data_IF_107734981305
#
_entry.id   IF_107734981305
#
_cell.length_a   1.000
_cell.length_b   1.000
_cell.length_c   1.000
_cell.angle_alpha   90.00
_cell.angle_beta   90.00
_cell.angle_gamma   90.00
#
_symmetry.space_group_name_H-M   'P 1'
#
loop_
_entity.id
_entity.type
_entity.pdbx_description
1 polymer ?
#
# COMPACT_ATOMS: atom_id res chain seq x y z
N UNK A 1 -11.83 -16.29 6.22
CA UNK A 1 -11.65 -15.96 4.76
C UNK A 1 -12.47 -17.46 4.30
N UNK A 2 -13.59 -18.24 4.63
CA UNK A 2 -14.33 -18.93 4.67
C UNK A 2 -15.19 -18.65 3.29
N UNK A 3 -15.57 -17.50 3.13
CA UNK A 3 -16.79 -17.31 1.46
C UNK A 3 -16.10 -17.60 0.59
N UNK A 4 -14.79 -17.17 0.41
CA UNK A 4 -14.57 -17.99 -1.30
C UNK A 4 -14.25 -19.42 -0.82
N UNK A 5 -14.37 -20.10 -0.12
CA UNK A 5 -14.39 -21.50 -0.30
C UNK A 5 -16.09 -22.06 -1.31
N UNK A 6 -16.52 -21.74 -1.64
CA UNK A 6 -17.73 -21.99 -2.68
C UNK A 6 -18.02 -20.74 -3.27
N UNK A 7 -17.69 -21.20 -4.33
CA UNK A 7 -18.31 -20.03 -5.48
C UNK A 7 -19.83 -20.07 -5.82
N UNK A 8 -20.60 -20.82 -5.88
CA UNK A 8 -21.67 -20.93 -6.58
C UNK A 8 -22.76 -19.99 -4.95
N UNK A 9 -22.29 -20.27 -3.98
CA UNK A 9 -22.96 -19.37 -2.93
C UNK A 9 -22.56 -17.85 -2.77
N UNK A 10 -21.45 -17.39 -3.07
CA UNK A 10 -21.17 -15.98 -4.01
C UNK A 10 -21.68 -15.95 -4.92
N UNK A 11 -21.86 -16.08 -6.17
CA UNK A 11 -22.56 -16.03 -7.25
C UNK A 11 -23.98 -15.28 -7.22
N UNK A 12 -24.66 -16.73 -5.96
CA UNK A 12 -25.93 -16.31 -5.92
C UNK A 12 -26.37 -14.74 -5.15
N UNK A 13 -25.05 -14.94 -4.32
CA UNK A 13 -25.59 -13.44 -3.29
C UNK A 13 -24.90 -12.24 -4.00
N UNK A 14 -23.93 -12.26 -4.45
CA UNK A 14 -23.90 -10.95 -5.60
C UNK A 14 -24.59 -10.87 -6.93
N UNK A 15 -25.17 -11.73 -7.62
CA UNK A 15 -26.13 -11.68 -8.27
C UNK A 15 -27.81 -11.61 -7.80
N UNK A 16 -27.62 -11.54 -6.66
CA UNK A 16 -28.80 -10.83 -5.69
C UNK A 16 -29.06 -9.47 -5.45
N UNK A 17 -27.64 -8.74 -5.92
CA UNK A 17 -27.63 -7.57 -5.98
C UNK A 17 -28.17 -7.04 -7.08
N UNK A 18 -28.07 -7.79 -8.54
CA UNK A 18 -28.94 -7.68 -9.79
C UNK A 18 -30.42 -8.07 -9.66
N UNK A 19 -30.96 -8.46 -8.65
CA UNK A 19 -32.67 -8.78 -8.47
C UNK A 19 -32.72 -9.76 -8.88
N UNK A 20 -31.77 -10.90 -8.63
CA UNK A 20 -31.95 -12.40 -8.45
C UNK A 20 -32.10 -12.41 -7.40
N UNK A 21 -33.09 -14.02 -7.56
CA UNK A 21 -33.53 -14.51 -6.06
C UNK A 21 -32.49 -14.99 -5.21
N UNK A 22 -32.43 -14.92 -3.71
CA UNK A 22 -31.22 -14.99 -2.89
C UNK A 22 -31.96 -16.17 -1.70
N UNK A 23 -31.52 -17.32 -1.48
CA UNK A 23 -31.99 -18.34 -0.75
C UNK A 23 -32.10 -17.40 0.29
N UNK A 24 -32.80 -18.38 1.20
CA UNK A 24 -33.41 -17.86 2.46
C UNK A 24 -31.93 -18.02 3.56
N UNK A 25 -31.34 -19.21 2.74
CA UNK A 25 -30.17 -19.71 3.69
C UNK A 25 -28.88 -19.13 3.95
N UNK A 26 -29.03 -17.98 2.76
CA UNK A 26 -27.72 -17.92 2.18
C UNK A 26 -28.02 -15.86 2.72
N UNK A 27 -29.15 -15.65 3.53
CA UNK A 27 -29.40 -14.20 3.65
C UNK A 27 -28.35 -14.02 4.79
N UNK A 28 -28.47 -14.51 5.76
CA UNK A 28 -27.11 -14.06 6.63
C UNK A 28 -25.82 -13.76 6.06
N UNK A 29 -25.18 -14.53 5.30
CA UNK A 29 -24.02 -14.20 4.46
C UNK A 29 -24.33 -12.98 3.64
N UNK A 30 -25.19 -12.69 2.71
CA UNK A 30 -25.35 -11.81 1.83
C UNK A 30 -25.35 -10.01 3.23
N UNK A 31 -25.85 -10.28 3.74
CA UNK A 31 -26.35 -9.36 5.16
C UNK A 31 -24.59 -9.36 5.60
N UNK A 32 -23.91 -9.63 6.02
CA UNK A 32 -22.29 -9.56 5.95
C UNK A 32 -22.13 -9.32 4.80
N UNK A 33 -21.84 -9.42 3.85
CA UNK A 33 -21.17 -8.79 2.62
C UNK A 33 -21.94 -7.44 2.41
N UNK A 34 -22.94 -6.84 2.46
CA UNK A 34 -23.46 -5.61 2.67
C UNK A 34 -22.99 -4.90 3.69
N UNK A 35 -22.72 -5.62 4.99
CA UNK A 35 -21.87 -4.88 6.20
C UNK A 35 -20.01 -4.76 5.94
N UNK A 36 -20.01 -5.23 5.34
CA UNK A 36 -18.37 -5.21 4.93
C UNK A 36 -18.62 -3.98 3.75
N UNK A 37 -19.13 -3.83 2.57
CA UNK A 37 -19.31 -2.96 1.71
C UNK A 37 -19.81 -1.40 2.53
N UNK A 38 -20.97 -1.41 3.34
CA UNK A 38 -21.16 -0.42 4.40
C UNK A 38 -20.12 -0.07 5.17
N UNK A 39 -19.05 -0.91 5.62
CA UNK A 39 -18.08 -0.78 6.49
C UNK A 39 -17.32 0.39 6.13
N UNK A 40 -16.62 0.08 4.31
CA UNK A 40 -15.61 1.09 4.08
C UNK A 40 -16.43 2.55 3.43
N UNK A 41 -17.40 2.47 3.33
CA UNK A 41 -18.33 3.92 3.03
C UNK A 41 -17.72 5.37 3.72
N UNK A 42 -17.21 6.09 3.53
CA UNK A 42 -16.76 7.79 3.93
C UNK A 42 -17.68 7.65 5.07
N UNK A 43 -19.20 7.59 5.10
CA UNK A 43 -20.67 7.79 5.85
C UNK A 43 -20.68 7.10 6.73
N UNK A 44 -19.54 5.82 7.42
CA UNK A 44 -19.71 5.19 8.36
C UNK A 44 -18.65 5.98 9.33
N UNK A 45 -19.27 5.53 10.87
CA UNK A 45 -18.47 6.13 11.53
C UNK A 45 -18.25 5.72 12.75
N UNK A 46 -18.02 3.94 12.33
CA UNK A 46 -17.80 2.92 13.57
C UNK A 46 -16.48 2.34 12.59
N UNK A 47 -15.58 2.67 13.80
CA UNK A 47 -14.52 2.41 13.69
C UNK A 47 -13.59 1.20 13.51
N UNK A 48 -14.47 0.65 14.64
CA UNK A 48 -14.19 -0.82 14.33
C UNK A 48 -15.01 -1.66 13.11
N UNK A 49 -16.08 -1.26 12.55
CA UNK A 49 -16.39 -1.72 11.91
C UNK A 49 -15.48 -1.47 10.70
N UNK A 50 -15.18 -0.69 10.56
CA UNK A 50 -14.21 0.17 8.97
C UNK A 50 -12.72 -0.96 9.02
N UNK A 51 -12.39 -1.21 10.39
CA UNK A 51 -11.26 -1.40 10.48
C UNK A 51 -11.05 -2.84 9.88
N UNK A 52 -11.94 -3.96 10.67
CA UNK A 52 -12.92 -4.94 9.87
C UNK A 52 -13.19 -5.63 8.79
N UNK A 53 -13.88 -4.30 7.99
CA UNK A 53 -14.22 -4.27 6.50
C UNK A 53 -13.11 -4.39 5.44
N UNK A 54 -12.15 -3.04 6.08
CA UNK A 54 -10.84 -3.29 5.41
C UNK A 54 -9.32 -4.71 5.30
N UNK A 55 -9.54 -4.85 6.63
CA UNK A 55 -9.18 -6.41 6.62
C UNK A 55 -9.56 -7.88 5.75
N UNK A 56 -10.80 -7.41 5.87
CA UNK A 56 -11.58 -8.51 5.12
C UNK A 56 -11.68 -8.19 3.15
N UNK A 57 -11.76 -6.40 3.15
CA UNK A 57 -11.40 -6.27 1.72
C UNK A 57 -10.02 -6.45 1.35
N UNK A 58 -9.18 -6.34 1.66
CA UNK A 58 -7.60 -6.64 1.36
C UNK A 58 -7.42 -7.93 1.45
N UNK A 59 -8.11 -8.78 2.17
CA UNK A 59 -7.95 -10.64 1.67
C UNK A 59 -8.77 -11.07 0.81
N UNK A 60 -10.08 -10.44 0.45
CA UNK A 60 -10.73 -10.71 -0.41
C UNK A 60 -9.93 -10.26 -2.22
N UNK A 61 -8.99 -9.04 -1.73
CA UNK A 61 -8.27 -8.59 -3.10
C UNK A 61 -7.30 -9.58 -2.84
N UNK A 62 -6.93 -10.27 -2.29
CA UNK A 62 -5.24 -10.75 -2.24
C UNK A 62 -6.08 -12.30 -2.83
N UNK A 63 -7.02 -12.52 -2.40
CA UNK A 63 -7.70 -14.26 -3.06
C UNK A 63 -7.95 -14.10 -4.59
N UNK A 64 -8.46 -13.07 -4.76
CA UNK A 64 -8.68 -12.48 -6.51
C UNK A 64 -6.84 -12.73 -7.17
N UNK A 65 -6.45 -12.55 -7.11
CA UNK A 65 -5.22 -12.09 -7.10
C UNK A 65 -4.31 -13.74 -7.55
N UNK A 66 -5.15 -14.59 -7.06
CA UNK A 66 -5.27 -15.99 -7.65
C UNK A 66 -5.94 -17.01 -8.33
N UNK A 67 -7.24 -16.09 -9.09
CA UNK A 67 -7.64 -16.31 -9.92
C UNK A 67 -7.61 -16.28 -11.36
N UNK A 68 -7.42 -16.66 -12.08
CA UNK A 68 -7.03 -16.84 -13.82
C UNK A 68 -7.26 -15.25 -14.08
N UNK A 69 -6.98 -13.81 -14.58
CA UNK A 69 -7.67 -12.88 -15.14
C UNK A 69 -8.58 -13.30 -16.43
N UNK A 70 -8.45 -14.28 -17.53
CA UNK A 70 -9.39 -14.67 -18.03
C UNK A 70 -10.82 -15.06 -18.41
N UNK A 71 -11.16 -15.19 -16.88
CA UNK A 71 -12.23 -15.46 -16.19
C UNK A 71 -12.71 -14.06 -15.74
N UNK A 72 -12.55 -12.91 -16.17
CA UNK A 72 -13.08 -11.33 -15.34
C UNK A 72 -14.35 -11.64 -15.64
N UNK A 73 -15.79 -12.53 -15.70
CA UNK A 73 -16.67 -12.79 -15.61
C UNK A 73 -16.84 -13.09 -13.96
N UNK A 74 -15.80 -13.30 -13.12
CA UNK A 74 -15.48 -14.29 -12.16
C UNK A 74 -16.27 -13.01 -10.77
N UNK A 75 -17.71 -13.82 -10.33
CA UNK A 75 -18.11 -13.22 -9.02
C UNK A 75 -17.44 -12.80 -8.11
N UNK A 76 -16.08 -13.35 -7.72
CA UNK A 76 -14.74 -12.42 -6.73
C UNK A 76 -14.37 -11.19 -7.54
N UNK A 77 -14.39 -11.53 -8.77
CA UNK A 77 -13.87 -9.80 -9.46
C UNK A 77 -14.88 -8.71 -9.16
N UNK A 78 -15.86 -9.03 -9.51
CA UNK A 78 -17.55 -8.27 -9.92
C UNK A 78 -17.09 -7.76 -8.02
N UNK A 79 -17.22 -8.57 -6.89
CA UNK A 79 -17.31 -8.17 -5.93
C UNK A 79 -16.03 -7.31 -5.58
N UNK A 80 -14.91 -7.69 -5.53
CA UNK A 80 -13.86 -6.58 -5.76
C UNK A 80 -13.92 -5.07 -6.22
N UNK A 81 -14.71 -5.32 -7.55
CA UNK A 81 -14.40 -3.89 -8.34
C UNK A 81 -15.37 -3.29 -7.15
N UNK A 82 -16.47 -3.55 -6.69
CA UNK A 82 -17.51 -3.17 -6.02
C UNK A 82 -17.00 -2.43 -4.44
N UNK A 83 -15.18 -2.84 -4.68
CA UNK A 83 -15.06 -2.25 -2.95
C UNK A 83 -13.72 -1.64 -3.21
N UNK A 84 -12.87 -2.03 -4.37
CA UNK A 84 -11.53 -1.66 -4.40
C UNK A 84 -11.50 -0.13 -4.38
N UNK A 85 -12.06 0.72 -4.53
CA UNK A 85 -12.47 2.54 -5.20
C UNK A 85 -12.23 3.06 -3.28
N UNK A 86 -13.27 2.54 -2.61
CA UNK A 86 -13.38 2.65 -1.15
C UNK A 86 -12.17 2.59 -0.55
N UNK A 87 -12.08 1.23 -0.50
CA UNK A 87 -10.67 0.57 -0.22
C UNK A 87 -9.39 1.32 -0.36
N UNK A 88 -9.05 1.93 -1.82
CA UNK A 88 -7.82 2.48 -2.05
C UNK A 88 -8.14 3.93 -1.69
N UNK A 89 -9.43 4.38 -1.37
CA UNK A 89 -9.71 5.81 -0.53
C UNK A 89 -9.32 6.19 0.17
N UNK A 90 -9.44 5.42 1.29
CA UNK A 90 -8.93 5.04 2.83
C UNK A 90 -8.07 4.62 3.04
N UNK A 91 -7.09 3.82 2.06
CA UNK A 91 -5.92 3.34 2.58
C UNK A 91 -4.80 4.16 2.34
N UNK A 92 -4.70 4.63 0.82
CA UNK A 92 -3.74 5.62 0.22
C UNK A 92 -4.38 6.62 -0.16
N UNK A 93 -4.82 7.60 1.24
CA UNK A 93 -4.67 8.59 1.37
C UNK A 93 -3.96 9.49 2.50
N UNK A 94 -2.68 10.41 1.67
CA UNK A 94 -2.11 11.40 2.65
C UNK A 94 -2.82 12.48 3.76
N UNK A 95 -4.28 13.04 3.12
CA UNK A 95 -4.95 13.82 3.86
C UNK A 95 -5.60 13.41 4.84
N UNK A 96 -5.98 11.46 5.22
CA UNK A 96 -6.75 11.28 6.28
C UNK A 96 -6.15 9.66 6.15
N UNK A 97 -5.05 9.43 6.43
CA UNK A 97 -4.05 8.35 6.90
C UNK A 97 -4.99 7.07 7.61
N UNK A 98 -4.46 6.09 7.45
CA UNK A 98 -5.64 5.26 7.71
C UNK A 98 -5.04 4.65 9.24
N UNK A 99 -3.61 4.62 9.08
CA UNK A 99 -3.04 3.98 10.39
C UNK A 99 -2.67 5.17 11.34
N UNK A 100 -2.70 5.10 12.50
CA UNK A 100 -2.28 5.81 13.67
C UNK A 100 -0.71 5.73 13.49
N UNK A 101 -0.49 7.68 13.90
CA UNK A 101 0.95 7.86 13.92
C UNK A 101 1.84 7.11 15.49
N UNK A 102 3.15 6.05 15.72
CA UNK A 102 3.05 5.21 14.42
C UNK A 102 2.52 3.80 14.35
N UNK A 103 2.79 3.61 13.12
CA UNK A 103 1.84 2.78 12.58
C UNK A 103 2.46 1.39 13.40
N UNK A 104 1.65 0.21 13.42
CA UNK A 104 1.61 -0.98 14.16
C UNK A 104 2.41 -2.02 12.74
N UNK A 105 2.98 -2.88 13.00
CA UNK A 105 3.75 -3.65 11.72
C UNK A 105 2.76 -4.52 11.44
N UNK A 106 1.85 -4.64 11.90
CA UNK A 106 0.26 -5.46 11.10
C UNK A 106 0.14 -4.29 10.08
N UNK A 107 -0.08 -3.12 10.66
CA UNK A 107 -1.25 -2.09 9.76
C UNK A 107 -0.22 -1.59 8.30
N UNK A 108 1.19 -1.79 8.35
CA UNK A 108 2.28 -1.93 7.21
C UNK A 108 2.41 -3.42 6.46
N UNK A 109 2.05 -4.39 7.03
CA UNK A 109 1.98 -5.38 6.63
C UNK A 109 0.36 -5.75 5.92
N UNK A 110 -0.35 -4.98 6.14
CA UNK A 110 -1.72 -4.72 5.92
C UNK A 110 -1.85 -3.81 4.16
N UNK A 111 -1.00 -2.81 4.68
CA UNK A 111 -1.06 -2.01 3.58
C UNK A 111 -0.39 -2.28 2.27
N UNK A 112 0.86 -3.25 2.55
CA UNK A 112 1.38 -3.84 1.70
C UNK A 112 0.69 -4.83 1.00
N UNK A 113 0.04 -5.38 1.54
CA UNK A 113 -0.58 -6.98 1.18
C UNK A 113 -1.47 -5.92 0.46
N UNK A 114 -2.29 -4.69 0.46
CA UNK A 114 -3.42 -4.15 -0.17
C UNK A 114 -2.95 -4.11 -1.54
N UNK A 115 -1.25 -2.72 -1.34
CA UNK A 115 -0.70 -2.76 -2.39
C UNK A 115 -0.51 -3.73 -3.67
N UNK A 116 0.35 -5.00 -3.39
CA UNK A 116 0.64 -6.33 -4.05
C UNK A 116 -0.70 -6.25 -4.86
N UNK A 117 -1.71 -6.30 -3.77
CA UNK A 117 -3.01 -7.01 -4.53
C UNK A 117 -3.40 -6.14 -5.95
N UNK A 118 -3.68 -4.66 -5.44
CA UNK A 118 -3.60 -3.76 -6.57
C UNK A 118 -2.95 -3.42 -7.34
N UNK A 119 -1.66 -3.78 -7.43
CA UNK A 119 -0.62 -3.97 -8.66
C UNK A 119 -1.34 -5.34 -9.35
N UNK A 120 -1.71 -6.38 -9.18
CA UNK A 120 -2.05 -7.46 -9.95
C UNK A 120 -3.26 -7.67 -10.11
N UNK A 121 -4.48 -6.97 -9.62
CA UNK A 121 -6.01 -6.66 -10.06
C UNK A 121 -5.99 -5.59 -11.21
N UNK A 122 -5.01 -4.51 -10.89
CA UNK A 122 -5.50 -2.88 -11.83
C UNK A 122 -4.06 -2.50 -11.84
N UNK A 123 -3.13 -3.05 -12.62
CA UNK A 123 -1.42 -3.06 -12.87
C UNK A 123 -1.24 -1.50 -13.49
N UNK A 124 -2.19 -1.33 -14.16
CA UNK A 124 -2.10 0.26 -14.77
C UNK A 124 -2.82 1.18 -14.09
N UNK A 125 -3.32 1.18 -12.61
CA UNK A 125 -3.85 2.12 -12.02
C UNK A 125 -2.54 2.64 -11.03
N UNK A 126 -2.68 3.99 -11.47
CA UNK A 126 -1.19 4.44 -10.44
C UNK A 126 -1.61 5.56 -9.46
N UNK A 127 -2.97 5.47 -8.83
CA UNK A 127 -3.02 5.86 -7.63
C UNK A 127 -2.81 5.96 -6.68
N UNK A 128 -2.47 4.83 -6.07
CA UNK A 128 -1.76 4.02 -4.74
C UNK A 128 -0.43 4.05 -5.18
N UNK A 129 0.35 4.40 -6.74
CA UNK A 129 1.90 3.97 -6.62
C UNK A 129 1.94 5.72 -6.42
N UNK A 130 1.38 6.60 -6.72
CA UNK A 130 1.74 8.24 -6.64
C UNK A 130 1.87 8.50 -5.21
N UNK A 131 0.90 7.65 -4.25
CA UNK A 131 0.89 8.60 -3.10
C UNK A 131 2.21 7.65 -2.62
N UNK A 132 2.29 6.44 -2.81
CA UNK A 132 3.67 5.99 -2.06
C UNK A 132 4.92 6.86 -2.65
N UNK A 133 5.12 7.02 -3.62
CA UNK A 133 6.17 7.51 -4.22
C UNK A 133 6.42 8.93 -4.37
N UNK A 134 5.34 9.58 -3.31
CA UNK A 134 5.14 11.21 -2.93
C UNK A 134 6.25 11.18 -1.85
N UNK A 135 7.16 12.13 -2.06
CA UNK A 135 8.44 12.42 -1.01
C UNK A 135 7.64 13.10 0.14
N UNK A 136 6.41 13.68 0.03
CA UNK A 136 5.96 14.64 1.14
C UNK A 136 4.94 13.62 1.75
N UNK A 137 4.46 12.58 1.88
CA UNK A 137 4.01 11.55 2.43
C UNK A 137 4.59 11.13 3.55
N UNK A 138 4.07 10.31 4.41
CA UNK A 138 4.43 9.74 5.34
C UNK A 138 5.05 8.55 5.19
N UNK A 139 6.44 8.19 6.17
CA UNK A 139 7.39 7.32 5.48
C UNK A 139 6.69 6.19 5.57
N UNK A 140 5.55 5.41 6.43
CA UNK A 140 5.13 4.52 6.30
C UNK A 140 4.79 4.03 4.79
N UNK A 141 4.44 5.27 4.25
CA UNK A 141 3.87 4.74 2.60
C UNK A 141 5.27 4.14 1.50
N UNK A 142 6.33 5.34 2.13
CA UNK A 142 7.47 4.68 1.19
C UNK A 142 7.92 3.40 1.82
N UNK A 143 7.72 2.63 2.97
CA UNK A 143 7.89 1.30 3.21
C UNK A 143 6.76 0.49 2.55
N UNK A 144 5.29 0.94 2.58
CA UNK A 144 4.49 0.00 2.28
C UNK A 144 5.06 0.03 0.24
N UNK A 145 5.21 0.64 -0.34
CA UNK A 145 5.77 0.30 -1.64
C UNK A 145 6.56 0.00 -1.99
N UNK A 146 8.06 0.14 -0.93
CA UNK A 146 9.45 -0.87 -0.94
C UNK A 146 9.05 -2.18 -0.79
N UNK A 147 8.62 -2.37 0.22
CA UNK A 147 8.32 -3.64 0.91
C UNK A 147 7.40 -4.10 -0.45
N UNK A 148 6.32 -3.83 -0.60
CA UNK A 148 5.44 -4.34 -2.03
C UNK A 148 6.21 -4.92 -3.37
N UNK A 149 7.26 -4.07 -3.82
CA UNK A 149 8.00 -3.77 -5.01
C UNK A 149 9.04 -5.16 -4.56
N UNK A 150 9.46 -5.57 -3.31
CA UNK A 150 10.80 -6.80 -3.05
C UNK A 150 9.42 -7.72 -2.99
N UNK A 151 8.32 -7.97 -2.94
CA UNK A 151 7.70 -9.04 -2.46
C UNK A 151 7.04 -8.96 -4.48
N UNK A 152 6.93 -8.58 -4.82
CA UNK A 152 6.39 -8.47 -6.34
C UNK A 152 7.43 -9.10 -7.23
N UNK A 153 8.75 -8.87 -6.54
CA UNK A 153 10.29 -9.38 -7.83
C UNK A 153 10.21 -10.79 -7.23
N UNK A 154 10.19 -10.84 -5.72
CA UNK A 154 10.54 -12.60 -4.92
C UNK A 154 9.28 -13.38 -6.06
N UNK A 155 8.08 -12.91 -6.03
CA UNK A 155 7.09 -13.69 -6.44
C UNK A 155 5.62 -13.90 -7.56
N UNK A 156 7.15 -13.62 -8.95
CA UNK A 156 6.42 -13.55 -10.04
C UNK A 156 6.55 -14.88 -10.99
N UNK A 157 7.04 -15.63 -10.55
CA UNK A 157 7.39 -17.06 -10.66
C UNK A 157 6.10 -18.03 -10.17
N UNK A 158 5.08 -17.62 -9.30
CA UNK A 158 4.08 -18.39 -8.52
C UNK A 158 3.16 -18.40 -9.98
N UNK A 159 2.69 -17.29 -10.36
CA UNK A 159 1.71 -17.71 -11.81
C UNK A 159 1.74 -16.66 -12.70
N UNK A 160 1.43 -17.31 -14.03
CA UNK A 160 2.00 -17.05 -15.32
C UNK A 160 1.56 -15.14 -15.96
N UNK A 161 0.28 -15.36 -14.96
CA UNK A 161 -0.53 -14.30 -15.48
C UNK A 161 -0.32 -12.85 -13.93
N UNK A 162 0.76 -13.11 -13.62
CA UNK A 162 0.91 -12.20 -12.79
C UNK A 162 1.98 -11.01 -13.38
N UNK A 163 1.22 -9.46 -13.06
CA UNK A 163 2.21 -8.37 -13.95
C UNK A 163 3.38 -8.76 -13.61
N UNK A 164 5.00 -7.95 -14.44
CA UNK A 164 5.88 -7.84 -13.93
C UNK A 164 5.69 -6.63 -13.24
N UNK A 165 7.30 -6.73 -12.41
CA UNK A 165 7.58 -5.51 -11.62
C UNK A 165 8.22 -4.41 -13.13
N UNK A 166 8.79 -4.66 -14.26
CA UNK A 166 8.76 -3.84 -15.43
C UNK A 166 7.64 -2.70 -15.78
N UNK A 167 6.41 -3.23 -15.58
CA UNK A 167 5.41 -1.99 -15.81
C UNK A 167 5.54 -0.72 -14.65
N UNK A 168 6.52 -0.59 -13.91
CA UNK A 168 6.90 0.34 -13.18
C UNK A 168 8.28 0.87 -13.16
N UNK A 169 9.24 0.44 -14.33
CA UNK A 169 9.65 1.18 -14.73
C UNK A 169 9.80 2.70 -15.58
N UNK A 170 8.83 2.71 -16.18
CA UNK A 170 8.76 4.73 -16.46
C UNK A 170 8.15 5.35 -15.38
N UNK A 171 8.69 4.30 -13.72
CA UNK A 171 8.40 5.40 -12.36
C UNK A 171 9.88 5.11 -11.73
N UNK A 172 10.75 5.02 -12.43
CA UNK A 172 12.03 4.61 -11.87
C UNK A 172 12.96 6.33 -11.59
N UNK A 173 12.38 7.48 -12.27
CA UNK A 173 12.81 8.68 -11.47
C UNK A 173 12.32 9.03 -10.48
N UNK A 174 11.01 8.98 -9.99
CA UNK A 174 10.34 8.91 -8.72
C UNK A 174 11.07 7.97 -7.64
N UNK A 175 11.17 7.14 -7.79
CA UNK A 175 12.27 6.00 -6.92
C UNK A 175 13.19 6.19 -6.60
N UNK A 176 13.61 6.96 -7.62
CA UNK A 176 15.52 7.42 -6.99
C UNK A 176 15.65 8.67 -6.36
N UNK A 177 14.38 9.63 -6.77
CA UNK A 177 14.36 10.65 -6.15
C UNK A 177 14.06 10.17 -4.68
N UNK A 178 13.42 9.46 -4.31
CA UNK A 178 13.01 8.50 -3.32
C UNK A 178 13.95 8.15 -2.75
N UNK A 179 14.96 7.25 -3.01
CA UNK A 179 16.05 7.01 -2.69
C UNK A 179 17.00 8.06 -2.21
N UNK A 180 17.45 8.53 -3.18
CA UNK A 180 17.90 9.97 -2.51
C UNK A 180 17.73 10.87 -1.63
N UNK A 181 16.45 11.04 -1.35
CA UNK A 181 15.68 11.81 -0.22
C UNK A 181 15.78 10.90 1.28
N UNK A 182 15.52 9.61 1.00
CA UNK A 182 15.62 8.55 1.90
C UNK A 182 17.38 8.77 2.82
N UNK A 183 18.55 8.48 1.68
CA UNK A 183 19.77 8.65 2.08
C UNK A 183 20.01 9.61 2.47
N UNK A 184 19.72 11.08 2.39
CA UNK A 184 20.07 12.39 2.97
C UNK A 184 19.47 12.32 4.10
N UNK A 185 18.11 12.02 4.30
CA UNK A 185 17.07 11.99 5.80
C UNK A 185 18.27 10.61 6.76
N UNK A 186 18.49 9.35 6.40
CA UNK A 186 19.39 8.67 6.91
C UNK A 186 20.89 8.89 7.67
N UNK A 187 21.44 10.12 6.78
CA UNK A 187 22.49 10.88 6.62
C UNK A 187 23.15 11.95 7.40
N UNK A 188 21.48 12.52 7.85
CA UNK A 188 21.82 14.08 8.12
C UNK A 188 22.41 13.83 9.88
N UNK A 189 21.97 12.94 10.57
CA UNK A 189 22.31 12.36 12.00
C UNK A 189 24.40 12.06 11.84
N UNK A 190 24.59 11.92 10.79
CA UNK A 190 26.21 11.86 11.11
C UNK A 190 26.72 13.31 10.82
N UNK A 191 26.27 14.21 10.31
CA UNK A 191 26.60 15.65 10.20
C UNK A 191 27.10 16.40 11.84
N UNK A 192 26.35 15.87 12.40
CA UNK A 192 26.50 16.48 13.87
C UNK A 192 27.34 16.14 14.64
N UNK A 193 28.45 14.89 14.45
CA UNK A 193 29.43 13.68 15.13
C UNK A 193 30.43 14.40 14.86
N UNK A 194 31.01 15.08 13.94
CA UNK A 194 32.15 15.63 13.83
C UNK A 194 32.26 17.20 14.04
N UNK A 195 32.84 17.16 15.01
CA UNK A 195 33.39 18.74 15.42
C UNK A 195 34.42 19.49 14.81
N UNK A 196 34.57 19.27 13.22
CA UNK A 196 35.35 20.74 12.82
C UNK A 196 35.09 21.88 13.26
N UNK A 197 35.92 22.08 14.61
CA UNK A 197 36.39 23.53 14.54
C UNK A 197 36.72 24.59 13.80
N UNK A 198 35.87 24.84 13.17
CA UNK A 198 36.40 26.74 12.96
C UNK A 198 35.62 27.70 13.23
N UNK A 199 36.61 28.04 14.09
CA UNK A 199 36.35 29.62 14.52
C UNK A 199 36.00 30.16 13.93
N UNK A 200 34.82 31.07 13.78
CA UNK A 200 34.15 32.27 12.74
C UNK A 200 33.45 33.00 13.47
N UNK A 201 34.30 34.20 14.45
CA UNK A 201 33.14 35.38 14.87
C UNK A 201 32.87 36.61 13.82
N UNK A 202 31.08 36.12 14.09
CA UNK A 202 30.33 37.03 13.46
C UNK A 202 28.78 36.52 14.34
N UNK A 203 28.74 37.40 14.59
CA UNK A 203 27.05 38.32 14.73
C UNK A 203 26.08 37.54 14.51
N UNK A 204 25.11 37.26 15.67
CA UNK A 204 23.90 37.14 15.34
C UNK A 204 22.83 37.32 14.19
N UNK A 205 22.27 36.21 13.81
CA UNK A 205 21.08 36.19 12.88
C UNK A 205 20.10 35.12 14.04
N UNK A 206 19.14 36.19 14.03
CA UNK A 206 17.78 35.05 14.92
C UNK A 206 16.97 34.17 13.73
N UNK A 207 17.63 32.85 13.50
CA UNK A 207 16.89 32.07 12.57
C UNK A 207 16.34 31.04 13.52
N UNK A 208 14.44 30.45 13.20
CA UNK A 208 13.78 29.68 13.14
C UNK A 208 14.46 28.42 13.40
N UNK A 209 14.88 27.97 14.88
CA UNK A 209 14.90 26.33 15.11
C UNK A 209 14.06 25.84 14.25
N UNK A 210 14.17 25.01 13.63
CA UNK A 210 13.69 23.98 13.12
C UNK A 210 13.44 23.11 13.43
N UNK A 211 12.31 22.46 14.42
CA UNK A 211 11.97 21.66 15.52
C UNK A 211 11.70 20.04 14.74
N UNK A 212 12.85 19.65 14.01
CA UNK A 212 13.17 18.41 13.40
C UNK A 212 14.23 18.24 13.95
N UNK A 213 14.23 17.03 14.43
CA UNK A 213 14.83 15.46 14.47
C UNK A 213 14.25 14.93 16.07
N UNK A 214 13.29 14.29 15.59
CA UNK A 214 12.69 12.84 16.47
C UNK A 214 14.23 12.06 16.41
N UNK A 215 14.66 11.80 17.43
CA UNK A 215 15.88 10.83 17.93
C UNK A 215 15.28 9.27 17.31
N UNK A 216 13.96 9.14 17.49
CA UNK A 216 13.54 7.69 16.91
C UNK A 216 13.26 7.84 15.49
N UNK A 217 13.42 8.34 14.84
CA UNK A 217 12.93 8.62 13.11
C UNK A 217 14.10 8.34 12.32
N UNK A 218 15.83 8.26 12.71
CA UNK A 218 16.80 7.62 12.15
C UNK A 218 17.13 6.36 12.16
N UNK A 219 16.72 5.70 12.82
CA UNK A 219 16.80 3.79 12.76
C UNK A 219 15.56 3.69 11.49
N UNK A 220 14.46 4.32 11.45
CA UNK A 220 13.74 3.81 10.21
C UNK A 220 14.12 4.11 9.07
N UNK A 221 15.15 5.47 8.69
CA UNK A 221 15.19 5.84 7.72
C UNK A 221 16.19 4.96 7.24
N UNK A 222 17.26 4.27 8.13
CA UNK A 222 18.25 3.52 8.05
C UNK A 222 17.53 2.14 6.91
N UNK A 223 16.37 1.55 8.02
CA UNK A 223 15.71 0.60 7.75
C UNK A 223 15.51 0.58 6.02
N UNK A 224 14.26 1.37 5.89
CA UNK A 224 14.14 1.85 4.93
C UNK A 224 14.99 2.11 3.43
N UNK A 225 16.27 2.64 4.05
CA UNK A 225 17.46 2.80 3.15
C UNK A 225 17.83 1.50 2.15
N UNK A 226 17.93 0.17 3.83
CA UNK A 226 18.46 -1.03 3.52
C UNK A 226 17.90 -1.79 2.26
N UNK A 227 16.09 -1.42 2.33
CA UNK A 227 15.38 -2.35 1.95
C UNK A 227 15.50 -1.80 0.46
N UNK A 228 15.72 -0.28 0.08
CA UNK A 228 15.25 0.34 -1.26
C UNK A 228 17.02 -0.46 -1.88
N UNK A 229 18.02 -0.40 -1.21
CA UNK A 229 19.28 -1.42 -1.61
C UNK A 229 19.15 -2.51 -2.19
N UNK A 230 18.05 -3.37 -1.46
CA UNK A 230 17.93 -4.49 -1.18
C UNK A 230 17.21 -4.84 -3.00
N UNK A 231 16.16 -3.84 -2.84
CA UNK A 231 14.98 -3.59 -3.73
C UNK A 231 16.07 -3.54 -5.16
N UNK A 232 16.88 -2.76 -5.55
CA UNK A 232 17.96 -1.93 -6.74
C UNK A 232 18.45 -2.87 -6.81
N UNK A 233 18.77 -4.08 -5.58
CA UNK A 233 20.13 -4.99 -6.31
C UNK A 233 19.04 -6.36 -6.49
N UNK A 234 17.96 -6.53 -6.30
CA UNK A 234 17.31 -7.42 -6.75
C UNK A 234 16.68 -7.20 -8.58
N UNK A 235 16.18 -5.95 -8.38
CA UNK A 235 16.05 -5.68 -9.81
C UNK A 235 16.90 -3.95 -10.50
N UNK A 236 17.87 -4.37 -10.87
CA UNK A 236 18.47 -2.51 -10.99
C UNK A 236 18.02 -1.52 -12.29
N UNK A 237 16.95 -2.15 -12.63
CA UNK A 237 16.42 -1.27 -14.00
C UNK A 237 15.34 -0.36 -13.52
N UNK A 238 15.38 -0.99 -12.13
CA UNK A 238 14.53 0.49 -11.39
C UNK A 238 14.95 1.46 -10.85
N UNK A 239 16.72 1.51 -11.47
CA UNK A 239 17.35 2.72 -11.13
C UNK A 239 18.08 3.26 -12.65
N UNK A 240 17.60 2.21 -13.19
CA UNK A 240 18.23 2.61 -14.79
C UNK A 240 17.80 2.89 -15.85
N UNK A 241 16.49 2.57 -15.83
CA UNK A 241 15.32 2.82 -16.93
C UNK A 241 15.29 4.17 -17.32
N UNK A 242 15.34 4.69 -18.19
CA UNK A 242 15.31 6.60 -18.49
C UNK A 242 14.05 6.60 -19.11
N UNK A 243 13.00 6.50 -18.66
CA UNK A 243 11.81 6.92 -18.58
C UNK A 243 11.77 8.61 -18.98
#
# INVERSE_FOLDING_TARGET
MLLLLNPEVLEEIVNADSGAPCSPRHTKKKHFIDSVKRGLSPQNNSKQMTEAAVVTCVKLCKASTYLNIADSGNVTFVLVKSVINDLKWLLFNPSKPYSRSPPGCYELELLSDCFVSLFRIMPHSNDALKVCLNLNTNMSYHYVIVNSLLRIKQQPQLLPWWPQIELLYPRAAELRAMFTDTLNKATQGYIVHTPLRMISLSLKSKEVQSKFNKPEEMPAYRNLLLLLVKLIHADPMLMLSVS
#
